data_IF_567384247003
#
_entry.id   IF_567384247003
#
_cell.length_a   1.000
_cell.length_b   1.000
_cell.length_c   1.000
_cell.angle_alpha   90.00
_cell.angle_beta   90.00
_cell.angle_gamma   90.00
#
_symmetry.space_group_name_H-M   'P 1'
#
loop_
_entity.id
_entity.type
_entity.pdbx_description
1 polymer ?
#
# COMPACT_ATOMS: atom_id res chain seq x y z
N UNK A 1 -38.71 -11.16 -16.79
CA UNK A 1 -38.16 -10.94 -16.64
C UNK A 1 -37.21 -9.51 -16.60
N UNK A 2 -36.92 -8.71 -15.68
CA UNK A 2 -37.27 -7.19 -15.05
C UNK A 2 -35.94 -7.11 -15.77
N UNK A 3 -35.20 -6.11 -16.80
CA UNK A 3 -34.28 -5.57 -16.99
C UNK A 3 -33.73 -4.43 -15.86
N UNK A 4 -33.25 -4.97 -15.05
CA UNK A 4 -32.23 -3.94 -13.97
C UNK A 4 -31.47 -3.40 -14.50
N UNK A 5 -31.43 -2.24 -15.07
CA UNK A 5 -30.63 -1.27 -15.75
C UNK A 5 -29.45 -0.53 -14.33
N UNK A 6 -28.12 -1.19 -14.80
CA UNK A 6 -27.21 -1.01 -13.72
C UNK A 6 -26.64 -0.10 -14.52
N UNK A 7 -26.50 1.05 -13.70
CA UNK A 7 -25.89 2.64 -13.56
C UNK A 7 -24.56 2.74 -12.62
N UNK A 8 -23.31 2.96 -13.31
CA UNK A 8 -21.86 2.97 -12.79
C UNK A 8 -22.10 4.62 -12.17
N UNK A 9 -22.11 5.37 -11.04
CA UNK A 9 -22.30 6.13 -10.90
C UNK A 9 -20.20 7.18 -10.55
N UNK A 10 -20.14 7.49 -11.21
CA UNK A 10 -18.51 7.55 -11.21
C UNK A 10 -18.47 8.91 -10.11
N UNK A 11 -17.67 8.93 -9.52
CA UNK A 11 -17.38 10.12 -8.37
C UNK A 11 -16.65 11.41 -9.43
N UNK A 12 -17.49 12.30 -9.64
CA UNK A 12 -16.92 13.57 -9.66
C UNK A 12 -17.43 13.97 -10.82
N UNK A 13 -18.63 13.89 -11.59
CA UNK A 13 -19.90 14.42 -12.59
C UNK A 13 -21.34 14.62 -12.10
N UNK A 14 -20.75 15.78 -11.97
CA UNK A 14 -22.09 16.50 -11.89
C UNK A 14 -23.31 16.46 -12.62
N UNK A 15 -23.36 15.06 -12.95
CA UNK A 15 -24.55 14.91 -13.90
C UNK A 15 -25.73 14.87 -13.45
N UNK A 16 -26.55 15.67 -13.66
CA UNK A 16 -28.10 15.17 -12.75
C UNK A 16 -28.71 14.06 -13.72
N UNK A 17 -28.92 12.90 -13.53
CA UNK A 17 -29.35 11.79 -14.49
C UNK A 17 -31.07 11.46 -14.41
N UNK A 18 -31.71 12.17 -15.22
CA UNK A 18 -33.07 11.80 -15.16
C UNK A 18 -33.41 10.49 -15.53
N UNK A 19 -33.84 9.72 -14.76
CA UNK A 19 -34.44 8.39 -14.90
C UNK A 19 -36.03 8.42 -15.27
N UNK A 20 -36.13 8.28 -16.40
CA UNK A 20 -37.63 7.59 -17.12
C UNK A 20 -37.58 6.27 -16.75
N UNK A 21 -38.10 5.72 -15.91
CA UNK A 21 -38.81 4.21 -15.68
C UNK A 21 -39.78 4.31 -14.90
N UNK A 22 -40.98 4.08 -15.18
CA UNK A 22 -42.27 3.19 -14.81
C UNK A 22 -41.83 2.30 -13.54
N UNK A 23 -40.37 1.78 -13.35
CA UNK A 23 -40.51 1.25 -12.31
C UNK A 23 -39.70 1.23 -10.75
N UNK A 24 -39.80 0.54 -9.64
CA UNK A 24 -39.23 1.11 -8.89
C UNK A 24 -37.91 0.78 -8.76
N UNK A 25 -37.16 2.18 -8.16
CA UNK A 25 -35.53 2.41 -7.80
C UNK A 25 -35.37 1.53 -7.21
N UNK A 26 -33.90 0.87 -7.10
CA UNK A 26 -33.50 0.10 -6.47
C UNK A 26 -31.76 0.44 -6.26
N UNK A 27 -31.31 0.46 -5.40
CA UNK A 27 -29.83 0.22 -4.78
C UNK A 27 -29.39 -1.18 -4.49
N UNK A 28 -28.54 -1.32 -5.00
CA UNK A 28 -27.27 -2.30 -5.51
C UNK A 28 -25.90 -2.24 -5.33
N UNK A 29 -25.51 -2.98 -4.34
CA UNK A 29 -23.82 -2.85 -4.11
C UNK A 29 -23.30 -3.39 -5.52
N UNK A 30 -22.63 -2.79 -6.27
CA UNK A 30 -21.94 -3.02 -7.16
C UNK A 30 -20.72 -3.52 -6.51
N UNK A 31 -20.28 -4.82 -7.81
CA UNK A 31 -18.82 -5.47 -7.11
C UNK A 31 -18.07 -4.95 -8.18
N UNK A 32 -16.72 -4.90 -7.45
CA UNK A 32 -15.61 -3.97 -8.06
C UNK A 32 -14.84 -4.99 -8.93
N UNK A 33 -14.99 -5.18 -10.12
CA UNK A 33 -14.07 -6.03 -10.97
C UNK A 33 -12.34 -5.82 -10.90
N UNK A 34 -12.41 -4.67 -10.86
CA UNK A 34 -11.03 -3.74 -11.27
C UNK A 34 -10.31 -4.76 -10.32
N UNK A 35 -10.03 -4.52 -9.51
CA UNK A 35 -9.26 -5.43 -8.71
C UNK A 35 -9.12 -6.63 -8.54
N UNK A 36 -9.95 -8.06 -9.14
CA UNK A 36 -9.58 -8.87 -9.50
C UNK A 36 -8.75 -8.85 -10.34
N UNK A 37 -9.07 -7.94 -11.91
CA UNK A 37 -8.64 -8.23 -13.06
C UNK A 37 -7.48 -7.72 -13.06
N UNK A 38 -6.90 -6.89 -11.49
CA UNK A 38 -5.38 -6.24 -12.06
C UNK A 38 -4.30 -7.51 -10.92
N UNK A 39 -5.09 -8.31 -10.31
CA UNK A 39 -4.78 -9.53 -9.53
C UNK A 39 -4.30 -10.30 -10.52
N UNK A 40 -5.64 -10.79 -11.49
CA UNK A 40 -5.33 -11.96 -12.71
C UNK A 40 -4.20 -11.69 -13.70
N UNK A 41 -4.04 -10.41 -14.13
CA UNK A 41 -3.23 -9.44 -14.63
C UNK A 41 -1.64 -9.80 -14.19
N UNK A 42 -1.44 -9.38 -12.70
CA UNK A 42 -0.27 -9.62 -11.99
C UNK A 42 0.07 -10.78 -11.94
N UNK A 43 -0.91 -12.13 -11.49
CA UNK A 43 -0.63 -13.47 -11.66
C UNK A 43 0.02 -13.73 -13.17
N UNK A 44 -0.47 -13.63 -14.22
CA UNK A 44 -0.05 -14.00 -15.65
C UNK A 44 1.46 -13.51 -15.69
N UNK A 45 1.74 -12.06 -15.61
CA UNK A 45 2.90 -11.66 -15.66
C UNK A 45 3.90 -12.46 -14.34
N UNK A 46 3.70 -12.94 -13.29
CA UNK A 46 4.44 -13.73 -12.80
C UNK A 46 4.37 -15.21 -13.33
N UNK A 47 3.44 -15.77 -13.96
CA UNK A 47 3.85 -16.91 -14.73
C UNK A 47 4.33 -16.94 -16.02
N UNK A 48 3.79 -16.03 -16.76
CA UNK A 48 5.22 -15.63 -17.94
C UNK A 48 6.65 -15.20 -17.68
N UNK A 49 6.66 -14.74 -16.35
CA UNK A 49 8.04 -14.19 -16.03
C UNK A 49 9.72 -15.30 -16.07
N UNK A 50 10.21 -14.77 -16.80
CA UNK A 50 11.61 -16.05 -17.29
C UNK A 50 12.80 -14.90 -17.28
N UNK A 51 14.13 -15.79 -16.30
CA UNK A 51 15.09 -15.02 -15.90
C UNK A 51 15.05 -13.68 -15.45
N UNK A 52 14.34 -13.35 -14.55
CA UNK A 52 14.37 -12.41 -13.94
C UNK A 52 13.93 -11.95 -12.10
N UNK A 53 14.27 -10.56 -11.80
CA UNK A 53 13.82 -10.88 -10.47
C UNK A 53 12.41 -11.96 -10.15
N UNK A 54 11.45 -11.22 -10.87
CA UNK A 54 9.77 -11.56 -10.46
C UNK A 54 9.76 -13.45 -11.13
N UNK A 55 10.54 -13.72 -11.65
CA UNK A 55 10.87 -15.64 -11.77
C UNK A 55 11.27 -15.72 -10.42
N UNK A 56 12.45 -15.18 -10.33
CA UNK A 56 12.94 -15.71 -8.68
C UNK A 56 12.34 -15.73 -7.78
N UNK A 57 11.66 -14.75 -7.30
CA UNK A 57 10.72 -14.33 -5.95
C UNK A 57 9.14 -15.45 -6.21
N UNK A 58 9.22 -15.66 -7.73
CA UNK A 58 7.98 -16.53 -7.67
C UNK A 58 8.17 -18.15 -7.06
N UNK A 59 9.46 -18.57 -7.63
CA UNK A 59 9.86 -19.68 -7.23
C UNK A 59 10.82 -19.82 -5.87
N UNK A 60 10.75 -18.53 -5.35
CA UNK A 60 11.02 -18.46 -3.63
C UNK A 60 9.69 -18.79 -2.79
N UNK A 61 8.65 -18.23 -3.43
CA UNK A 61 7.19 -18.56 -3.08
C UNK A 61 6.70 -19.82 -3.47
N UNK A 62 6.87 -20.61 -4.15
CA UNK A 62 6.55 -21.66 -4.56
C UNK A 62 7.57 -22.97 -3.80
N UNK A 63 8.40 -22.46 -3.14
CA UNK A 63 8.97 -23.53 -2.34
C UNK A 63 9.93 -24.13 -3.68
N UNK A 64 10.07 -23.81 -4.72
CA UNK A 64 11.45 -24.20 -5.96
C UNK A 64 12.60 -23.73 -5.42
N UNK A 65 12.81 -22.62 -4.90
CA UNK A 65 13.79 -21.96 -4.34
C UNK A 65 14.00 -21.96 -2.91
N UNK A 66 15.40 -21.83 -2.47
CA UNK A 66 15.44 -21.26 -1.23
C UNK A 66 15.62 -19.57 -1.48
N UNK A 67 14.90 -19.15 -0.15
CA UNK A 67 15.32 -17.40 0.20
C UNK A 67 16.90 -17.21 0.36
N UNK A 68 17.71 -16.28 -0.04
CA UNK A 68 18.64 -15.48 0.52
C UNK A 68 18.45 -14.79 1.95
N UNK A 69 19.74 -14.99 2.84
CA UNK A 69 19.68 -14.42 3.90
C UNK A 69 21.26 -13.34 4.55
N UNK A 70 21.44 -12.24 4.50
CA UNK A 70 22.47 -11.50 5.36
C UNK A 70 22.83 -12.27 6.69
N UNK A 71 24.23 -12.30 7.31
CA UNK A 71 23.94 -11.97 8.29
C UNK A 71 23.97 -10.64 9.14
N UNK A 72 23.39 -9.90 10.00
CA UNK A 72 23.63 -8.89 10.68
C UNK A 72 23.80 -9.28 11.94
N UNK A 73 24.44 -8.27 13.02
CA UNK A 73 23.84 -8.63 14.11
C UNK A 73 23.11 -7.99 14.40
N UNK A 74 22.08 -8.57 15.82
CA UNK A 74 20.70 -8.37 15.96
C UNK A 74 20.40 -7.27 16.70
N UNK A 75 19.66 -6.13 16.44
CA UNK A 75 18.86 -5.21 16.74
C UNK A 75 18.61 -4.91 17.77
N UNK A 76 18.57 -4.38 18.82
CA UNK A 76 17.28 -4.68 20.38
C UNK A 76 16.71 -3.29 20.79
N UNK A 77 15.27 -3.67 20.55
CA UNK A 77 14.41 -2.73 20.59
C UNK A 77 13.32 -2.53 22.04
N UNK A 78 14.12 -2.11 22.64
CA UNK A 78 13.31 -2.45 24.28
C UNK A 78 11.93 -2.12 24.05
N UNK A 79 11.32 -1.31 23.36
CA UNK A 79 9.70 -1.09 23.32
C UNK A 79 9.00 -2.35 22.69
N UNK A 80 10.04 -3.50 22.01
CA UNK A 80 9.11 -4.35 21.54
C UNK A 80 9.05 -5.79 22.68
N UNK A 81 8.15 -6.44 22.53
CA UNK A 81 8.32 -7.71 23.14
C UNK A 81 9.59 -8.37 22.22
N UNK A 82 9.56 -9.59 22.72
CA UNK A 82 10.76 -10.32 22.65
C UNK A 82 10.53 -11.47 21.01
N UNK A 83 9.38 -11.47 20.60
CA UNK A 83 8.59 -11.83 19.43
C UNK A 83 8.74 -11.19 18.46
N UNK A 84 7.96 -9.61 18.79
CA UNK A 84 8.34 -8.68 18.00
C UNK A 84 9.45 -8.38 17.47
N UNK A 85 10.67 -8.50 18.56
CA UNK A 85 11.93 -8.24 17.83
C UNK A 85 12.57 -9.09 17.36
N UNK A 86 12.53 -10.03 17.33
CA UNK A 86 12.62 -11.53 16.66
C UNK A 86 12.16 -11.32 15.38
N UNK A 87 10.96 -10.58 14.98
CA UNK A 87 10.41 -10.60 14.04
C UNK A 87 10.98 -9.78 13.02
N UNK A 88 11.25 -8.31 13.37
CA UNK A 88 11.65 -7.46 13.15
C UNK A 88 13.53 -7.87 12.58
N UNK A 89 14.14 -8.33 13.41
CA UNK A 89 14.87 -8.81 12.87
C UNK A 89 15.38 -9.76 12.14
N UNK A 90 14.49 -10.71 12.01
CA UNK A 90 14.69 -12.00 10.69
C UNK A 90 14.00 -10.93 9.28
N UNK A 91 13.19 -9.67 9.27
CA UNK A 91 12.93 -8.79 8.22
C UNK A 91 13.72 -8.55 7.89
N UNK A 92 14.99 -8.07 8.71
CA UNK A 92 16.18 -7.42 8.44
C UNK A 92 17.14 -8.16 7.61
N UNK A 93 17.64 -8.95 8.33
CA UNK A 93 18.28 -10.31 8.03
C UNK A 93 17.66 -10.88 6.27
N UNK A 94 16.33 -10.29 5.36
CA UNK A 94 15.99 -10.83 4.57
C UNK A 94 17.31 -10.11 3.30
N UNK A 95 16.80 -11.26 2.40
CA UNK A 95 17.69 -10.36 1.08
C UNK A 95 16.24 -10.75 0.08
N UNK A 96 14.97 -12.08 0.06
CA UNK A 96 14.08 -11.81 -0.72
C UNK A 96 13.02 -11.39 -0.45
N UNK A 97 12.30 -12.58 0.83
CA UNK A 97 10.80 -12.37 1.54
C UNK A 97 11.02 -13.05 2.55
N UNK A 98 10.37 -11.94 3.57
CA UNK A 98 10.16 -12.51 5.44
C UNK A 98 8.02 -12.29 4.98
N UNK A 99 7.85 -13.68 5.77
CA UNK A 99 6.45 -13.52 6.16
C UNK A 99 6.34 -13.14 7.50
N UNK A 100 5.75 -12.16 8.13
CA UNK A 100 5.07 -11.72 9.23
C UNK A 100 4.15 -12.07 9.51
N UNK A 101 3.68 -13.28 10.03
CA UNK A 101 2.64 -14.29 10.11
C UNK A 101 2.21 -13.76 12.09
N UNK A 102 0.93 -13.56 12.29
CA UNK A 102 0.15 -13.30 13.68
C UNK A 102 -1.13 -13.12 13.51
N UNK A 103 -1.88 -13.52 14.55
CA UNK A 103 -3.42 -12.91 14.62
C UNK A 103 -3.52 -11.91 14.94
N UNK A 104 -5.08 -11.62 15.14
CA UNK A 104 -5.51 -9.82 15.58
C UNK A 104 -5.15 -9.37 16.96
N UNK A 105 -4.34 -8.21 16.78
CA UNK A 105 -4.37 -8.38 18.38
C UNK A 105 -2.63 -7.71 18.69
N UNK A 106 -1.69 -8.69 17.92
CA UNK A 106 -0.49 -9.07 18.43
C UNK A 106 0.70 -7.73 18.31
N UNK A 107 0.07 -6.88 17.71
CA UNK A 107 1.01 -5.51 17.11
C UNK A 107 1.41 -5.93 16.09
N UNK A 108 1.16 -6.57 14.78
CA UNK A 108 1.56 -6.90 13.54
C UNK A 108 1.95 -5.22 12.66
N UNK A 109 1.49 -4.34 13.22
CA UNK A 109 1.43 -3.13 12.12
C UNK A 109 2.63 -2.08 12.99
N UNK A 110 2.92 -2.17 14.60
CA UNK A 110 3.52 -1.37 15.49
C UNK A 110 5.19 -2.17 14.57
N UNK A 111 4.94 -3.77 14.27
CA UNK A 111 6.26 -4.07 14.12
C UNK A 111 6.82 -4.03 12.77
N UNK A 112 5.82 -3.91 12.16
CA UNK A 112 5.98 -3.47 10.53
C UNK A 112 6.39 -2.18 10.61
N UNK A 113 5.59 -0.91 11.25
CA UNK A 113 6.40 0.35 10.66
C UNK A 113 7.85 0.40 11.87
N UNK A 114 8.00 -0.42 12.69
CA UNK A 114 9.72 -0.32 13.41
C UNK A 114 10.73 -1.31 11.94
N UNK A 115 9.93 -2.44 11.56
CA UNK A 115 11.25 -3.18 10.21
C UNK A 115 11.03 -2.44 9.27
N UNK A 116 10.15 -1.03 8.53
CA UNK A 116 10.13 -0.52 8.03
C UNK A 116 11.38 0.97 8.11
N UNK A 117 11.09 1.25 9.59
CA UNK A 117 12.01 2.09 9.91
C UNK A 117 13.42 1.85 9.74
N UNK A 118 13.52 0.85 10.50
CA UNK A 118 14.94 -0.06 10.39
C UNK A 118 15.89 -0.31 8.88
N UNK A 119 15.17 -0.30 7.84
CA UNK A 119 14.90 -1.05 6.44
C UNK A 119 15.18 0.32 5.98
N UNK A 120 14.72 1.41 6.44
CA UNK A 120 15.46 2.71 5.72
C UNK A 120 16.77 3.40 6.25
N UNK A 121 17.57 2.99 7.30
CA UNK A 121 18.75 2.94 7.72
C UNK A 121 19.74 2.73 6.70
N UNK A 122 18.91 1.30 6.07
CA UNK A 122 19.88 0.60 5.23
C UNK A 122 19.65 0.07 3.72
N UNK A 123 18.62 1.14 3.63
CA UNK A 123 18.19 0.89 2.01
C UNK A 123 17.48 2.30 1.69
N UNK A 124 17.59 3.20 0.41
CA UNK A 124 17.23 4.42 0.04
C UNK A 124 16.00 4.87 0.34
N UNK A 125 14.92 4.13 0.07
CA UNK A 125 13.44 4.03 -0.35
C UNK A 125 13.12 2.84 0.21
N UNK A 126 11.59 2.21 0.25
CA UNK A 126 10.72 1.56 1.02
C UNK A 126 9.65 1.90 0.22
N UNK A 127 9.27 1.00 -0.51
CA UNK A 127 7.55 0.90 -1.09
C UNK A 127 6.58 0.08 0.04
N UNK A 128 5.59 0.98 0.65
CA UNK A 128 4.74 -0.05 1.75
C UNK A 128 3.03 0.25 0.52
N UNK A 129 2.35 -0.99 0.36
CA UNK A 129 1.65 -1.16 -0.09
C UNK A 129 0.50 -1.80 1.11
N UNK A 130 -0.91 -1.40 1.16
CA UNK A 130 -1.90 -2.10 1.78
C UNK A 130 -3.61 -2.02 0.58
N UNK A 131 -4.25 -3.32 1.17
CA UNK A 131 -5.32 -3.27 0.24
C UNK A 131 -6.30 -2.11 0.99
N UNK A 132 -6.70 -1.66 2.02
CA UNK A 132 -7.47 -0.66 2.29
C UNK A 132 -6.42 1.10 3.04
N UNK A 133 -6.89 2.05 2.60
CA UNK A 133 -6.52 3.52 2.20
C UNK A 133 -6.19 3.37 3.60
N UNK A 134 -7.43 2.94 5.15
CA UNK A 134 -7.18 3.59 6.38
C UNK A 134 -5.97 2.63 6.71
N UNK A 135 -5.32 1.70 6.34
CA UNK A 135 -4.25 0.51 6.81
C UNK A 135 -2.88 1.64 5.98
N UNK A 136 -2.93 2.06 5.70
CA UNK A 136 -2.05 3.12 4.68
C UNK A 136 -1.99 4.32 5.47
N UNK A 137 -2.94 4.91 5.57
CA UNK A 137 -2.90 6.13 6.50
C UNK A 137 -2.09 5.85 7.67
N UNK A 138 -2.97 4.72 8.15
CA UNK A 138 -2.38 4.44 9.16
C UNK A 138 -1.05 3.93 9.31
N UNK A 139 -0.05 3.70 9.01
CA UNK A 139 1.28 3.42 8.88
C UNK A 139 1.97 4.68 8.34
N UNK A 140 1.85 5.23 7.09
CA UNK A 140 2.14 6.59 7.04
C UNK A 140 2.37 6.98 8.25
N UNK A 141 1.23 7.94 9.23
CA UNK A 141 1.18 9.02 10.27
C UNK A 141 2.34 8.11 11.35
N UNK A 142 2.27 6.94 11.45
CA UNK A 142 2.95 6.21 12.49
C UNK A 142 4.79 6.70 11.65
N UNK A 143 4.76 6.33 10.83
CA UNK A 143 6.43 6.76 10.05
C UNK A 143 6.63 8.41 10.22
N UNK A 144 5.11 9.16 9.87
CA UNK A 144 5.85 11.01 10.20
C UNK A 144 5.68 10.91 11.62
N UNK A 145 5.34 10.49 12.14
CA UNK A 145 5.66 10.74 13.81
C UNK A 145 6.62 10.74 14.09
N UNK A 146 7.85 10.03 13.56
CA UNK A 146 9.23 9.20 13.86
C UNK A 146 9.88 9.90 13.06
N UNK A 147 9.73 11.16 12.00
CA UNK A 147 10.63 11.89 11.18
C UNK A 147 10.47 11.55 10.23
N UNK A 148 10.02 10.01 9.40
CA UNK A 148 10.36 9.07 8.47
C UNK A 148 9.92 10.52 7.02
N UNK A 149 10.39 10.94 5.97
CA UNK A 149 9.75 11.03 4.57
C UNK A 149 8.58 10.81 4.31
N UNK A 150 7.92 10.31 4.20
CA UNK A 150 6.60 10.07 3.52
C UNK A 150 5.82 10.26 1.95
N UNK A 151 5.54 9.58 0.86
CA UNK A 151 5.30 10.71 -0.15
C UNK A 151 3.59 9.37 -0.16
N UNK A 152 2.39 9.79 0.14
CA UNK A 152 1.62 9.06 0.17
C UNK A 152 0.81 9.10 -1.14
N UNK A 153 0.94 8.17 -2.05
CA UNK A 153 0.20 7.77 -3.42
C UNK A 153 -1.11 6.96 -3.26
N UNK A 154 -1.99 7.72 -4.19
CA UNK A 154 -3.37 6.97 -4.10
C UNK A 154 -4.25 8.17 -4.16
N UNK A 155 -5.58 7.54 -4.34
CA UNK A 155 -7.10 8.27 -4.89
C UNK A 155 -6.92 9.50 -3.58
N UNK A 156 -6.94 10.96 -3.73
CA UNK A 156 -6.78 12.23 -2.34
C UNK A 156 -8.27 12.11 -2.03
N UNK A 157 -9.19 11.55 -2.65
CA UNK A 157 -10.70 12.17 -1.87
C UNK A 157 -10.80 11.01 -0.57
N UNK A 158 -10.05 9.62 -0.91
CA UNK A 158 -9.95 8.80 0.11
C UNK A 158 -8.62 8.79 1.04
N UNK A 159 -7.62 9.76 1.04
CA UNK A 159 -7.01 9.89 2.09
C UNK A 159 -7.29 10.61 3.50
N UNK A 160 -6.68 10.05 4.54
CA UNK A 160 -7.22 11.16 5.42
C UNK A 160 -6.50 12.33 5.86
N UNK A 161 -7.31 13.20 6.42
CA UNK A 161 -6.85 14.75 6.45
C UNK A 161 -5.69 15.13 6.84
N UNK A 162 -5.05 14.21 7.81
CA UNK A 162 -3.57 14.24 8.37
C UNK A 162 -2.74 13.99 7.49
N UNK A 163 -3.09 13.48 6.45
CA UNK A 163 -1.98 12.54 5.62
C UNK A 163 -2.52 13.46 3.72
N UNK A 164 -2.77 14.26 4.10
CA UNK A 164 -3.21 15.05 2.73
C UNK A 164 -2.03 15.80 2.38
N UNK A 165 -1.22 16.30 3.41
CA UNK A 165 -0.43 17.16 2.87
C UNK A 165 1.21 16.57 2.51
N UNK A 166 0.97 14.90 3.18
CA UNK A 166 1.69 13.90 2.19
C UNK A 166 1.76 13.42 1.15
N UNK A 167 0.26 13.36 0.44
CA UNK A 167 -0.07 13.30 -1.42
C UNK A 167 0.78 13.82 -2.41
N UNK A 168 1.10 12.92 -3.14
CA UNK A 168 1.61 13.35 -4.15
C UNK A 168 1.25 14.59 -4.93
N UNK A 169 0.48 15.16 -4.84
CA UNK A 169 -0.68 16.02 -5.92
C UNK A 169 -0.16 17.42 -5.05
N UNK A 170 -0.42 17.56 -3.32
CA UNK A 170 0.13 18.48 -2.49
C UNK A 170 1.32 18.85 -2.69
N UNK A 171 2.30 17.55 -2.60
CA UNK A 171 3.90 18.11 -2.58
C UNK A 171 4.29 19.19 -4.09
N UNK A 172 3.40 18.29 -4.91
CA UNK A 172 3.84 18.79 -6.71
C UNK A 172 3.69 20.15 -6.52
N UNK A 173 1.96 20.63 -5.84
CA UNK A 173 1.00 21.95 -5.73
C UNK A 173 2.48 23.09 -5.60
N UNK A 174 3.33 22.58 -3.81
CA UNK A 174 3.86 23.11 -3.15
C UNK A 174 5.08 23.62 -3.90
N UNK A 175 5.70 22.41 -4.47
CA UNK A 175 6.91 22.61 -5.60
C UNK A 175 6.80 23.72 -6.47
N UNK A 176 5.87 23.72 -7.48
CA UNK A 176 5.34 24.91 -8.45
C UNK A 176 5.15 26.10 -8.01
N UNK A 177 4.51 26.82 -6.42
CA UNK A 177 4.63 27.74 -6.73
C UNK A 177 5.98 28.09 -6.07
N UNK A 178 7.00 27.63 -5.60
CA UNK A 178 8.35 28.37 -5.45
C UNK A 178 9.11 28.69 -6.38
N UNK A 179 8.57 28.56 -7.91
CA UNK A 179 9.48 28.74 -8.81
C UNK A 179 8.83 29.36 -10.14
N UNK A 180 7.25 30.64 -9.64
CA UNK A 180 6.72 31.20 -9.89
C UNK A 180 7.92 33.13 -9.37
N UNK A 181 8.84 33.25 -10.08
CA UNK A 181 9.76 34.16 -10.21
C UNK A 181 8.78 35.52 -9.43
N UNK A 182 9.33 36.26 -8.91
CA UNK A 182 8.99 37.30 -8.41
C UNK A 182 8.90 38.26 -10.08
N UNK A 183 7.85 38.73 -10.42
CA UNK A 183 7.83 40.04 -11.33
C UNK A 183 7.93 40.91 -11.00
N UNK A 184 9.02 41.72 -11.61
CA UNK A 184 9.58 42.85 -10.96
C UNK A 184 8.46 43.87 -11.63
#
# INVERSE_FOLDING_TARGET
ASDVYKRQVLPGAGAVIELQADSSLGIQLYFDETSYRTMFEALEDAIRAKGNRLSELRDILLGTQNPGFRELYPVRFPWLNSTQETAVNKVLCTRDVAIVHGPPGTGKTTTLVEAIYETLHREPQVLVCAQSNTAVDWISEKLVDRGVPVLRIGNPTRVNDKMLSFTYERRFAVSYTHLTLPTT
#
